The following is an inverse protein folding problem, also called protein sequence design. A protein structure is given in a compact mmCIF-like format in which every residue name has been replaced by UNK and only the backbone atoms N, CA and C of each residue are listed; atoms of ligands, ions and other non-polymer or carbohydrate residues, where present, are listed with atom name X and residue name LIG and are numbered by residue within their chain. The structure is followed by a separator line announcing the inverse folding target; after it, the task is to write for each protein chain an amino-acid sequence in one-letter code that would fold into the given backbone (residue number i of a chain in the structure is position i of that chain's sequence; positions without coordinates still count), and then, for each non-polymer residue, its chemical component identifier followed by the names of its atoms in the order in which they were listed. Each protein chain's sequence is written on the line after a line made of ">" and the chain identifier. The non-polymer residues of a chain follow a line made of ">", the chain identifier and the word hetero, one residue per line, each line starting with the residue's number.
data_IF_067917364131
#
_entry.id   IF_067917364131
#
_cell.length_a   1.000
_cell.length_b   1.000
_cell.length_c   1.000
_cell.angle_alpha   90.00
_cell.angle_beta   90.00
_cell.angle_gamma   90.00
#
_symmetry.space_group_name_H-M   'P 1'
#
loop_
_entity.id
_entity.type
_entity.pdbx_description
1 polymer ?
#
# COMPACT_ATOMS: atom_id res chain seq x y z
N UNK A 1 -1.10 -3.38 5.28
CA UNK A 1 -0.90 -3.80 6.26
C UNK A 1 -2.27 -4.76 6.81
N UNK A 2 -1.88 -5.65 6.92
CA UNK A 2 -2.85 -6.22 8.32
C UNK A 2 -3.37 -6.41 9.34
N UNK A 3 -4.83 -6.66 8.94
CA UNK A 3 -5.18 -6.41 11.07
C UNK A 3 -4.94 -7.84 11.82
N UNK A 4 -4.89 -7.48 12.88
CA UNK A 4 -4.90 -8.96 13.52
C UNK A 4 -6.22 -9.42 13.65
N UNK A 5 -6.58 -9.82 12.63
CA UNK A 5 -7.96 -10.60 12.64
C UNK A 5 -7.45 -12.14 11.46
N UNK A 6 -8.72 -13.26 11.58
CA UNK A 6 -8.15 -14.00 11.20
C UNK A 6 -9.36 -13.87 9.76
N UNK A 7 -8.78 -14.58 8.76
CA UNK A 7 -9.13 -14.42 7.47
C UNK A 7 -10.81 -15.84 8.14
N UNK A 8 -12.06 -15.17 7.49
CA UNK A 8 -13.32 -15.99 8.04
C UNK A 8 -13.65 -16.36 6.10
N UNK A 9 -13.90 -17.42 5.90
CA UNK A 9 -15.45 -18.09 5.26
C UNK A 9 -16.51 -17.07 5.31
N UNK A 10 -17.50 -17.10 4.01
CA UNK A 10 -18.79 -16.00 4.61
C UNK A 10 -19.49 -16.98 5.52
N UNK A 11 -19.44 -18.16 5.76
CA UNK A 11 -20.18 -18.76 7.32
C UNK A 11 -19.78 -18.19 8.13
N UNK A 12 -18.70 -18.63 8.25
CA UNK A 12 -17.98 -17.62 9.69
C UNK A 12 -17.54 -16.55 9.93
N UNK A 13 -18.21 -15.40 8.95
CA UNK A 13 -17.94 -13.99 8.97
C UNK A 13 -19.51 -13.91 9.55
N UNK A 14 -20.28 -14.71 8.69
CA UNK A 14 -21.84 -14.45 8.71
C UNK A 14 -22.44 -14.90 10.34
N UNK A 15 -21.53 -16.23 10.76
CA UNK A 15 -22.22 -16.53 11.67
C UNK A 15 -21.55 -16.19 12.99
N UNK A 16 -20.44 -15.84 13.19
CA UNK A 16 -19.37 -14.97 14.27
C UNK A 16 -19.88 -13.31 14.29
N UNK A 17 -20.83 -12.57 13.39
CA UNK A 17 -21.36 -11.39 13.88
C UNK A 17 -22.61 -11.22 14.40
N UNK A 18 -23.30 -12.95 13.65
CA UNK A 18 -24.94 -12.73 14.46
C UNK A 18 -24.40 -13.31 16.28
N UNK A 19 -23.48 -14.09 16.55
CA UNK A 19 -23.44 -14.92 17.35
C UNK A 19 -22.41 -13.16 18.63
N UNK A 20 -21.66 -12.46 17.80
CA UNK A 20 -21.66 -11.84 18.60
C UNK A 20 -22.22 -10.19 18.76
N UNK A 21 -23.66 -10.17 18.28
CA UNK A 21 -24.60 -10.02 18.44
C UNK A 21 -25.68 -10.48 19.30
N UNK A 22 -25.78 -12.09 19.53
CA UNK A 22 -26.69 -12.35 20.22
C UNK A 22 -26.05 -12.64 21.74
N UNK A 23 -24.52 -12.06 21.54
CA UNK A 23 -24.09 -12.12 23.37
C UNK A 23 -24.72 -10.78 23.95
N UNK A 24 -24.63 -10.07 23.32
CA UNK A 24 -25.33 -8.69 23.91
C UNK A 24 -26.42 -8.47 24.24
N UNK A 25 -27.46 -9.41 23.34
CA UNK A 25 -28.88 -9.30 23.95
C UNK A 25 -29.70 -10.02 24.76
N UNK A 26 -30.24 -9.61 25.73
CA UNK A 26 -31.02 -10.49 26.44
C UNK A 26 -31.98 -11.56 26.05
N UNK A 27 -31.75 -12.85 25.98
CA UNK A 27 -32.27 -14.17 24.81
C UNK A 27 -34.17 -13.94 25.49
N UNK A 28 -34.32 -13.83 26.93
CA UNK A 28 -35.71 -13.43 27.47
C UNK A 28 -36.64 -12.89 26.88
N UNK A 29 -36.32 -11.81 26.00
CA UNK A 29 -37.13 -10.77 25.09
C UNK A 29 -37.62 -11.41 23.88
N UNK A 30 -36.87 -13.16 23.75
CA UNK A 30 -37.07 -13.67 21.92
C UNK A 30 -38.17 -14.60 22.56
N UNK A 31 -38.78 -15.15 21.63
CA UNK A 31 -39.97 -16.58 21.83
C UNK A 31 -39.49 -17.77 22.21
N UNK A 32 -39.84 -18.50 22.55
CA UNK A 32 -39.32 -19.77 22.80
C UNK A 32 -38.18 -20.72 22.32
N UNK A 33 -38.81 -20.38 20.60
CA UNK A 33 -38.47 -20.81 19.59
C UNK A 33 -36.92 -20.06 19.04
N UNK A 34 -37.08 -18.86 19.14
CA UNK A 34 -36.36 -17.95 18.76
C UNK A 34 -34.67 -18.18 19.67
N UNK A 35 -35.25 -18.23 21.44
CA UNK A 35 -34.51 -18.66 22.08
C UNK A 35 -33.94 -19.81 22.20
N UNK A 36 -34.57 -21.04 21.28
CA UNK A 36 -33.37 -21.89 21.26
C UNK A 36 -32.53 -21.99 20.11
N UNK A 37 -33.19 -21.40 18.81
CA UNK A 37 -32.28 -20.98 18.06
C UNK A 37 -31.11 -20.33 18.40
N UNK A 38 -31.23 -18.93 18.70
CA UNK A 38 -30.14 -18.52 19.22
C UNK A 38 -28.81 -19.21 20.38
N UNK A 39 -29.71 -20.01 20.84
CA UNK A 39 -28.53 -20.86 22.00
C UNK A 39 -28.11 -21.78 21.05
N UNK A 40 -28.70 -22.43 20.11
CA UNK A 40 -27.90 -23.62 18.85
C UNK A 40 -26.51 -22.41 18.27
N UNK A 41 -26.71 -21.69 17.75
CA UNK A 41 -25.52 -20.71 17.37
C UNK A 41 -24.76 -20.12 18.55
N UNK A 42 -24.70 -19.68 19.84
CA UNK A 42 -23.88 -19.33 20.81
C UNK A 42 -23.22 -20.80 20.80
N UNK A 43 -23.60 -21.88 20.83
CA UNK A 43 -23.09 -22.73 21.15
C UNK A 43 -22.26 -23.59 19.76
N UNK A 44 -22.15 -23.13 18.61
CA UNK A 44 -21.61 -23.79 17.39
C UNK A 44 -20.20 -23.17 17.23
N UNK A 45 -19.30 -24.08 16.75
CA UNK A 45 -18.34 -23.66 16.03
C UNK A 45 -18.29 -23.45 14.57
N UNK A 46 -18.23 -22.41 14.12
CA UNK A 46 -18.23 -22.18 12.91
C UNK A 46 -17.24 -22.61 12.06
N UNK A 47 -15.83 -23.02 12.68
CA UNK A 47 -14.64 -23.35 11.82
C UNK A 47 -14.85 -24.79 11.43
N UNK A 48 -15.71 -25.75 12.89
CA UNK A 48 -15.91 -27.03 12.08
C UNK A 48 -16.87 -27.68 11.19
N UNK A 49 -17.72 -26.35 11.74
CA UNK A 49 -19.30 -26.97 10.42
C UNK A 49 -18.75 -26.86 9.15
N UNK A 50 -17.78 -25.35 9.07
CA UNK A 50 -17.38 -25.40 7.51
C UNK A 50 -16.08 -26.31 7.24
N UNK A 51 -15.52 -27.27 8.26
CA UNK A 51 -14.77 -28.35 7.61
C UNK A 51 -15.82 -29.43 7.34
N UNK A 52 -16.40 -29.57 8.38
CA UNK A 52 -17.32 -30.88 8.38
C UNK A 52 -18.42 -30.88 6.81
N UNK A 53 -19.31 -29.96 6.78
CA UNK A 53 -20.33 -29.56 6.06
C UNK A 53 -20.07 -29.52 4.32
N UNK A 54 -21.16 -30.01 3.83
CA UNK A 54 -20.47 -29.70 1.98
C UNK A 54 -20.95 -28.42 1.41
N UNK A 55 -21.18 -28.30 0.24
CA UNK A 55 -21.65 -26.91 -0.33
C UNK A 55 -22.96 -26.43 0.13
N UNK A 56 -23.85 -27.50 -0.17
CA UNK A 56 -25.26 -27.47 -0.58
C UNK A 56 -26.00 -27.09 1.31
N UNK A 57 -25.64 -27.92 1.70
CA UNK A 57 -25.77 -28.03 3.79
C UNK A 57 -25.33 -26.39 4.04
N UNK A 58 -23.78 -25.95 3.63
CA UNK A 58 -23.82 -24.99 4.26
C UNK A 58 -24.88 -23.56 3.32
N UNK A 59 -24.87 -23.97 1.86
CA UNK A 59 -25.88 -22.69 1.20
C UNK A 59 -27.23 -22.84 2.32
N UNK A 60 -27.69 -23.71 2.58
CA UNK A 60 -29.15 -23.77 3.41
C UNK A 60 -28.77 -23.23 4.61
N UNK A 61 -27.54 -23.62 5.53
CA UNK A 61 -27.57 -22.98 6.68
C UNK A 61 -27.49 -21.47 6.69
N UNK A 62 -26.91 -20.91 5.72
CA UNK A 62 -26.72 -19.48 5.30
C UNK A 62 -28.16 -18.59 5.33
N UNK A 63 -28.81 -19.50 4.07
CA UNK A 63 -30.17 -18.89 4.23
C UNK A 63 -31.19 -18.74 5.53
N UNK A 64 -30.33 -20.17 6.58
CA UNK A 64 -31.32 -19.91 7.84
C UNK A 64 -31.05 -19.06 8.75
N UNK A 65 -29.74 -18.77 8.69
CA UNK A 65 -28.90 -17.66 9.20
C UNK A 65 -29.44 -16.46 8.95
N UNK A 66 -29.48 -15.92 7.73
CA UNK A 66 -29.87 -14.76 7.08
C UNK A 66 -31.39 -14.61 7.70
N UNK A 67 -31.66 -15.88 7.56
CA UNK A 67 -33.93 -15.04 7.75
C UNK A 67 -33.87 -15.16 9.50
N UNK A 68 -32.56 -16.10 10.41
CA UNK A 68 -32.82 -15.49 12.02
C UNK A 68 -32.11 -14.04 12.19
N UNK A 69 -30.97 -13.56 11.55
CA UNK A 69 -30.92 -12.18 11.18
C UNK A 69 -31.86 -11.10 11.10
N UNK A 70 -32.66 -11.32 9.83
CA UNK A 70 -34.21 -10.47 10.05
C UNK A 70 -34.89 -10.27 11.10
N UNK A 71 -35.35 -11.53 11.51
CA UNK A 71 -35.98 -11.35 12.58
C UNK A 71 -35.59 -11.13 13.52
N UNK A 72 -33.78 -10.62 14.04
CA UNK A 72 -33.40 -9.94 15.24
C UNK A 72 -33.46 -8.90 14.65
N UNK A 73 -33.17 -8.40 13.57
CA UNK A 73 -33.34 -7.19 13.13
C UNK A 73 -34.47 -6.47 13.04
N UNK A 74 -35.27 -6.98 13.21
CA UNK A 74 -36.98 -6.50 13.75
C UNK A 74 -37.42 -6.38 15.04
N UNK A 75 -36.63 -7.34 15.68
CA UNK A 75 -37.04 -7.59 17.41
C UNK A 75 -36.64 -6.42 18.17
N UNK A 76 -34.96 -6.23 17.58
CA UNK A 76 -33.94 -5.40 18.73
C UNK A 76 -33.97 -4.41 17.92
N UNK A 77 -34.10 -3.14 18.89
CA UNK A 77 -34.00 -1.52 18.15
C UNK A 77 -32.89 -1.55 17.56
N UNK A 78 -32.52 -0.15 16.85
CA UNK A 78 -31.12 0.12 16.39
C UNK A 78 -30.40 0.38 17.15
N UNK A 79 -30.84 1.09 18.50
CA UNK A 79 -29.88 1.47 19.72
C UNK A 79 -29.62 0.09 20.84
N UNK A 80 -29.77 -1.25 20.36
CA UNK A 80 -29.19 -2.16 20.58
C UNK A 80 -27.08 -2.03 20.48
N UNK A 81 -26.80 -2.74 21.40
CA UNK A 81 -25.46 -3.05 21.14
C UNK A 81 -25.27 -4.16 20.01
N UNK A 82 -24.59 -3.82 19.11
CA UNK A 82 -24.04 -4.09 18.15
C UNK A 82 -25.02 -4.49 16.92
N UNK A 83 -26.19 -3.59 16.84
CA UNK A 83 -27.21 -4.10 16.11
C UNK A 83 -26.17 -3.45 14.89
N UNK A 84 -25.82 -2.26 14.61
CA UNK A 84 -25.17 -1.65 13.52
C UNK A 84 -24.35 -2.21 12.59
N UNK A 85 -23.74 -3.31 13.66
CA UNK A 85 -22.43 -4.22 12.95
C UNK A 85 -23.60 -5.41 12.23
N UNK A 86 -24.47 -6.05 13.08
CA UNK A 86 -25.14 -6.82 12.59
C UNK A 86 -25.84 -6.24 11.22
N UNK A 87 -26.49 -5.20 11.21
CA UNK A 87 -27.08 -4.92 10.03
C UNK A 87 -26.49 -4.70 8.67
N UNK A 88 -25.22 -3.97 9.13
CA UNK A 88 -24.31 -3.54 7.64
C UNK A 88 -24.00 -5.00 7.14
N UNK A 89 -23.89 -6.21 8.25
CA UNK A 89 -23.38 -7.64 7.43
C UNK A 89 -24.88 -8.02 6.92
N UNK A 90 -25.61 -7.73 7.00
CA UNK A 90 -27.29 -8.23 6.64
C UNK A 90 -27.11 -7.56 5.15
N UNK A 91 -27.46 -6.19 5.07
CA UNK A 91 -27.39 -5.06 3.98
C UNK A 91 -26.19 -5.93 2.53
N UNK A 92 -25.57 -6.10 3.62
CA UNK A 92 -23.95 -6.49 2.84
C UNK A 92 -24.21 -7.95 2.32
N UNK A 93 -24.33 -8.77 2.73
CA UNK A 93 -24.41 -10.18 2.38
C UNK A 93 -26.32 -10.60 1.52
N UNK A 94 -26.70 -9.83 2.60
CA UNK A 94 -28.51 -10.47 1.84
C UNK A 94 -28.91 -9.39 1.04
N UNK A 95 -30.18 -9.88 0.28
CA UNK A 95 -31.33 -8.76 0.23
C UNK A 95 -32.72 -9.56 0.33
N UNK A 96 -33.65 -8.69 0.73
CA UNK A 96 -35.23 -9.43 0.92
C UNK A 96 -35.84 -9.80 -0.06
N UNK A 97 -35.98 -10.85 -0.81
CA UNK A 97 -37.25 -11.15 -1.67
C UNK A 97 -38.48 -12.04 -0.91
N UNK A 98 -39.57 -11.68 -1.38
CA UNK A 98 -40.52 -12.35 -1.20
C UNK A 98 -40.68 -12.58 0.70
N UNK A 99 -40.31 -11.53 1.07
CA UNK A 99 -40.33 -11.60 2.63
C UNK A 99 -38.92 -12.48 3.43
N UNK A 100 -38.04 -13.18 2.80
CA UNK A 100 -37.17 -13.84 3.24
C UNK A 100 -36.00 -13.37 2.76
N UNK A 101 -34.85 -13.54 3.48
CA UNK A 101 -33.43 -13.39 3.02
C UNK A 101 -32.96 -13.92 2.18
N UNK A 102 -32.29 -13.65 1.23
CA UNK A 102 -31.51 -14.44 0.03
C UNK A 102 -30.24 -14.36 0.14
N UNK A 103 -29.30 -14.83 -0.14
CA UNK A 103 -27.71 -14.32 -0.04
C UNK A 103 -27.61 -14.18 -1.66
N UNK A 104 -26.72 -12.64 -1.60
CA UNK A 104 -26.19 -12.17 -2.62
C UNK A 104 -25.27 -12.76 -3.20
N UNK A 105 -25.20 -12.86 -4.28
CA UNK A 105 -24.37 -13.30 -5.30
C UNK A 105 -22.46 -12.45 -5.01
N UNK A 106 -22.07 -13.69 -4.67
CA UNK A 106 -20.23 -12.95 -4.32
C UNK A 106 -19.91 -12.28 -4.84
N UNK A 107 -20.49 -11.86 -6.45
CA UNK A 107 -19.63 -10.56 -7.63
C UNK A 107 -20.10 -9.68 -6.88
N UNK A 108 -21.40 -9.40 -6.32
CA UNK A 108 -22.16 -8.45 -5.96
C UNK A 108 -21.63 -7.60 -4.36
N UNK A 109 -20.81 -8.48 -3.30
CA UNK A 109 -20.91 -8.16 -2.43
C UNK A 109 -19.22 -7.31 -2.89
N UNK A 110 -19.04 -5.68 -2.34
CA UNK A 110 -18.15 -4.89 -2.69
C UNK A 110 -16.72 -5.50 -1.93
N UNK A 111 -15.37 -4.89 -2.40
CA UNK A 111 -14.24 -5.29 -1.10
C UNK A 111 -14.36 -4.03 0.21
N UNK A 112 -15.31 -3.63 0.29
CA UNK A 112 -15.26 -2.77 1.35
C UNK A 112 -16.59 -3.29 2.08
N UNK A 113 -16.89 -4.50 2.09
CA UNK A 113 -17.77 -4.88 2.83
C UNK A 113 -17.21 -5.74 4.19
N UNK A 114 -17.73 -5.82 5.23
CA UNK A 114 -17.32 -6.25 6.49
C UNK A 114 -16.83 -7.76 6.30
N UNK A 115 -14.82 -7.49 6.48
CA UNK A 115 -14.28 -8.91 6.63
C UNK A 115 -14.21 -9.47 7.39
N UNK A 116 -14.44 -9.18 9.05
CA UNK A 116 -14.32 -9.60 9.88
C UNK A 116 -14.80 -9.02 11.47
N UNK A 117 -15.88 -9.46 12.33
CA UNK A 117 -16.60 -8.01 13.14
C UNK A 117 -15.69 -8.21 14.52
N UNK A 118 -14.54 -8.64 14.72
CA UNK A 118 -13.32 -8.24 15.40
C UNK A 118 -12.55 -7.34 14.72
N UNK A 119 -12.95 -6.77 13.34
CA UNK A 119 -12.40 -5.48 13.09
C UNK A 119 -13.19 -4.76 12.10
N UNK A 120 -14.16 -4.13 12.05
CA UNK A 120 -14.81 -3.77 11.16
C UNK A 120 -14.44 -2.71 10.15
N UNK A 121 -13.83 -1.72 10.75
CA UNK A 121 -13.14 -1.05 9.88
C UNK A 121 -11.92 -1.44 8.95
N UNK A 122 -11.56 -2.98 8.90
CA UNK A 122 -10.77 -3.48 8.12
C UNK A 122 -11.31 -3.95 6.67
N UNK A 123 -10.87 -3.40 5.55
CA UNK A 123 -11.85 -3.77 4.17
C UNK A 123 -10.39 -4.68 3.73
N UNK A 124 -10.71 -5.56 1.87
CA UNK A 124 -9.94 -6.21 1.40
C UNK A 124 -9.28 -5.67 -0.03
N UNK A 125 -8.05 -6.14 0.00
CA UNK A 125 -7.91 -5.94 -0.72
C UNK A 125 -6.98 -6.93 -1.58
N UNK A 126 -6.89 -6.94 -3.09
CA UNK A 126 -6.37 -8.28 -3.78
C UNK A 126 -5.23 -7.49 -4.62
N UNK A 127 -3.87 -7.73 -4.85
CA UNK A 127 -2.63 -6.85 -6.06
C UNK A 127 -1.96 -7.97 -5.99
N UNK A 128 -1.29 -8.45 -7.26
CA UNK A 128 -0.45 -9.56 -7.11
C UNK A 128 -0.04 -10.41 -6.28
N UNK A 129 -0.95 -11.72 -6.15
CA UNK A 129 -1.28 -12.72 -5.47
C UNK A 129 -1.21 -12.58 -4.15
N UNK A 130 -0.96 -11.00 -3.09
CA UNK A 130 -1.05 -10.96 -2.37
C UNK A 130 -2.52 -10.77 -1.62
N UNK A 131 -3.13 -10.64 -0.59
CA UNK A 131 -4.34 -10.63 -0.46
C UNK A 131 -4.47 -10.26 1.46
N UNK A 132 -4.78 -9.16 1.24
CA UNK A 132 -4.81 -8.31 2.68
C UNK A 132 -6.19 -7.93 3.13
N UNK A 133 -6.31 -8.22 4.60
CA UNK A 133 -7.36 -7.97 5.34
C UNK A 133 -6.67 -6.46 6.04
N UNK A 134 -7.15 -5.45 6.26
CA UNK A 134 -6.88 -4.52 6.64
C UNK A 134 -7.27 -3.10 6.68
N UNK A 135 -5.57 -2.37 6.39
CA UNK A 135 -5.01 -1.17 5.74
C UNK A 135 -4.17 -0.56 4.97
N UNK A 136 -4.04 0.59 4.75
CA UNK A 136 -2.97 0.94 3.78
C UNK A 136 -2.09 2.15 4.25
N UNK A 137 -1.30 2.40 3.92
CA UNK A 137 0.00 3.06 4.88
C UNK A 137 0.84 3.14 4.02
N UNK A 138 0.48 4.93 3.65
CA UNK A 138 1.44 5.84 2.69
C UNK A 138 2.35 6.85 3.38
N UNK A 139 3.60 6.57 3.09
CA UNK A 139 4.51 7.42 3.72
C UNK A 139 5.17 8.91 2.76
N UNK A 140 5.36 9.48 2.74
CA UNK A 140 6.28 10.78 2.03
C UNK A 140 6.94 10.77 3.02
N UNK A 141 8.49 11.18 2.50
CA UNK A 141 9.77 11.91 3.10
C UNK A 141 10.89 12.69 2.18
N UNK A 142 11.20 13.56 2.93
CA UNK A 142 12.40 14.67 2.36
C UNK A 142 13.03 13.53 1.37
N UNK A 143 14.00 14.22 0.26
CA UNK A 143 14.98 13.87 -0.64
C UNK A 143 16.35 14.98 -0.32
N UNK A 144 16.89 15.01 0.31
CA UNK A 144 17.87 16.15 0.25
C UNK A 144 19.10 15.71 0.29
N UNK A 145 19.74 16.26 -0.32
CA UNK A 145 21.69 15.95 0.03
C UNK A 145 22.24 16.55 0.68
N UNK A 146 22.92 15.93 1.59
CA UNK A 146 23.55 15.93 2.73
C UNK A 146 23.26 15.92 4.01
N UNK A 147 21.39 15.97 3.87
CA UNK A 147 20.61 15.61 5.34
C UNK A 147 19.94 14.48 5.51
N UNK A 148 19.51 14.15 6.26
CA UNK A 148 18.64 12.80 6.95
C UNK A 148 17.33 13.18 6.09
N UNK A 149 16.76 11.53 5.10
CA UNK A 149 15.53 12.27 4.67
C UNK A 149 14.47 11.86 5.97
N UNK A 150 13.61 12.89 5.94
CA UNK A 150 12.96 13.08 7.07
C UNK A 150 11.41 12.54 6.59
N UNK A 151 10.40 11.75 7.60
CA UNK A 151 9.52 11.58 6.95
C UNK A 151 8.59 12.83 7.18
N UNK A 152 7.60 13.29 6.40
CA UNK A 152 7.21 14.45 6.88
C UNK A 152 5.40 14.12 6.68
N UNK A 153 4.82 13.23 5.81
CA UNK A 153 3.73 12.36 6.18
C UNK A 153 3.41 11.05 5.88
N UNK A 154 2.56 11.02 6.92
CA UNK A 154 2.33 9.39 7.27
C UNK A 154 0.48 9.30 7.26
N UNK A 155 -0.32 8.51 6.21
CA UNK A 155 -1.21 8.49 5.68
C UNK A 155 -1.61 7.31 5.88
N UNK A 156 -3.04 6.58 7.23
CA UNK A 156 -3.73 5.29 7.02
C UNK A 156 -4.91 5.27 6.74
N UNK A 157 -5.64 4.67 5.64
CA UNK A 157 -6.93 4.47 5.17
C UNK A 157 -6.90 3.11 5.17
N UNK A 158 -8.01 2.35 5.04
CA UNK A 158 -9.25 1.22 4.88
C UNK A 158 -7.75 0.82 3.42
N UNK A 159 -7.43 -0.95 3.53
CA UNK A 159 -7.20 -1.35 2.31
C UNK A 159 -7.57 -1.14 1.34
N UNK A 160 -8.76 -0.76 0.99
CA UNK A 160 -9.72 -0.63 -0.85
C UNK A 160 -8.97 1.11 -1.58
N UNK A 161 -8.63 1.89 -0.38
CA UNK A 161 -8.43 3.39 -0.99
C UNK A 161 -7.15 3.28 -1.50
N UNK A 162 -7.17 3.49 -3.13
CA UNK A 162 -6.42 4.39 -3.86
C UNK A 162 -5.05 4.99 -3.66
N UNK A 163 -4.25 4.06 -4.21
CA UNK A 163 -2.43 4.70 -3.84
C UNK A 163 -2.58 6.40 -4.13
N UNK A 164 -3.11 6.48 -5.72
CA UNK A 164 -3.64 8.01 -6.07
C UNK A 164 -4.17 8.73 -5.19
N UNK A 165 -4.98 8.23 -3.85
CA UNK A 165 -6.11 9.40 -4.03
C UNK A 165 -4.83 10.19 -2.31
N UNK A 166 -4.02 9.48 -2.05
CA UNK A 166 -2.85 9.67 -1.06
C UNK A 166 -1.66 11.25 -1.57
N UNK A 167 -1.74 11.22 -2.86
CA UNK A 167 -0.88 12.11 -3.16
C UNK A 167 -1.39 13.92 -2.95
N UNK A 168 -2.43 14.63 -2.96
CA UNK A 168 -2.58 15.79 -2.96
C UNK A 168 -2.41 16.16 -1.47
N UNK A 169 -3.18 15.36 -0.16
CA UNK A 169 -2.85 15.36 1.03
C UNK A 169 -1.41 14.91 1.72
N UNK A 170 -0.72 14.58 0.65
CA UNK A 170 0.80 14.17 1.29
C UNK A 170 1.70 15.42 0.56
N UNK A 171 1.36 16.34 -0.23
CA UNK A 171 2.13 17.06 -0.33
C UNK A 171 1.78 18.13 0.21
N UNK A 172 0.58 19.13 0.56
CA UNK A 172 -0.07 20.03 1.56
C UNK A 172 0.58 19.35 2.91
N UNK A 173 0.44 18.21 3.54
CA UNK A 173 1.37 18.16 4.80
C UNK A 173 3.20 18.16 4.83
N UNK A 174 3.56 17.74 3.60
CA UNK A 174 5.37 17.75 4.08
C UNK A 174 5.32 19.48 3.71
N UNK A 175 4.74 20.23 2.96
CA UNK A 175 4.77 21.61 2.94
C UNK A 175 4.38 22.46 4.26
N UNK A 176 3.46 22.35 5.03
CA UNK A 176 3.35 22.63 6.08
C UNK A 176 4.14 22.01 7.13
N UNK A 177 5.03 20.96 6.89
CA UNK A 177 5.66 20.81 7.83
C UNK A 177 7.02 21.30 7.89
N UNK A 178 7.52 21.68 6.18
CA UNK A 178 8.61 22.02 5.67
C UNK A 178 8.67 23.45 5.45
N UNK A 179 7.85 24.15 5.34
CA UNK A 179 7.76 25.44 5.31
C UNK A 179 8.26 26.29 3.77
N UNK A 180 7.90 24.59 2.75
CA UNK A 180 8.83 25.15 1.55
C UNK A 180 7.80 24.01 0.82
N UNK A 181 7.41 24.87 -0.59
CA UNK A 181 6.61 24.22 -1.98
C UNK A 181 7.94 22.96 -2.44
N UNK A 182 6.94 22.33 -3.26
CA UNK A 182 7.48 20.77 -3.44
C UNK A 182 7.58 21.43 -4.83
N UNK A 183 8.89 21.22 -5.03
CA UNK A 183 9.47 20.92 -6.83
C UNK A 183 9.24 19.96 -7.17
N UNK A 184 9.64 18.72 -6.87
CA UNK A 184 9.88 17.75 -7.05
C UNK A 184 9.50 16.71 -6.11
N UNK A 185 8.52 15.40 -7.06
CA UNK A 185 7.95 14.28 -6.07
C UNK A 185 7.98 13.23 -6.91
N UNK A 186 8.77 12.35 -6.43
CA UNK A 186 8.83 11.07 -6.69
C UNK A 186 8.29 9.62 -6.01
N UNK A 187 7.31 9.43 -6.86
CA UNK A 187 6.27 8.31 -6.15
C UNK A 187 6.28 7.21 -6.90
N UNK A 188 5.27 6.03 -6.86
CA UNK A 188 5.15 5.07 -7.38
C UNK A 188 4.12 4.78 -8.76
N UNK A 189 4.11 4.03 -9.75
CA UNK A 189 2.85 4.31 -10.93
C UNK A 189 1.94 4.39 -10.65
N UNK A 190 1.34 3.61 -9.08
CA UNK A 190 0.05 4.06 -8.98
C UNK A 190 -0.12 5.18 -8.12
N UNK A 191 0.34 6.18 -8.32
CA UNK A 191 -0.07 7.59 -7.47
C UNK A 191 0.01 8.38 -9.66
N UNK A 192 0.37 7.75 -10.41
CA UNK A 192 -0.25 8.62 -11.71
C UNK A 192 -1.85 8.45 -11.93
N UNK A 193 -2.38 9.58 -11.68
CA UNK A 193 -3.89 10.02 -12.16
C UNK A 193 -3.92 10.82 -12.72
N UNK A 194 -5.35 11.04 -13.73
CA UNK A 194 -5.61 12.86 -14.35
C UNK A 194 -5.40 13.88 -13.58
N UNK A 195 -6.19 13.57 -12.63
CA UNK A 195 -6.16 14.35 -11.62
C UNK A 195 -4.84 14.81 -10.40
N UNK A 196 -3.89 13.90 -10.29
CA UNK A 196 -2.81 14.03 -9.69
C UNK A 196 -1.63 14.83 -10.68
N UNK A 197 -1.63 14.44 -11.89
CA UNK A 197 -1.15 15.29 -13.29
C UNK A 197 -1.72 16.65 -12.89
N UNK A 198 -2.66 16.89 -13.15
CA UNK A 198 -3.86 18.33 -12.93
C UNK A 198 -3.35 19.18 -12.00
N UNK A 199 -2.87 18.37 -10.84
CA UNK A 199 -3.10 18.53 -9.88
C UNK A 199 -1.33 19.62 -9.72
N UNK A 200 -0.24 18.69 -10.33
CA UNK A 200 0.98 19.03 -10.40
C UNK A 200 1.72 20.15 -10.97
N UNK A 201 0.81 19.94 -12.52
CA UNK A 201 0.59 21.06 -13.26
C UNK A 201 0.62 22.68 -12.65
N UNK A 202 -0.89 22.59 -11.98
CA UNK A 202 -1.17 23.84 -11.29
C UNK A 202 -0.48 24.17 -10.04
N UNK A 203 0.13 23.02 -9.06
CA UNK A 203 1.24 23.57 -8.14
C UNK A 203 2.36 23.99 -8.19
N UNK A 204 2.70 25.05 -9.04
CA UNK A 204 3.83 25.44 -9.43
C UNK A 204 4.77 24.55 -10.52
N UNK A 205 4.06 24.03 -11.56
CA UNK A 205 4.65 23.43 -12.08
C UNK A 205 5.22 22.41 -11.37
N UNK A 206 5.02 21.62 -10.48
CA UNK A 206 5.82 20.21 -9.33
C UNK A 206 6.07 19.34 -10.75
N UNK A 207 7.22 18.72 -10.75
CA UNK A 207 7.55 17.59 -11.41
C UNK A 207 6.93 16.31 -10.77
N UNK A 208 6.16 15.63 -11.22
CA UNK A 208 5.50 14.14 -10.71
C UNK A 208 6.59 12.92 -11.52
N UNK A 209 7.38 13.01 -10.68
CA UNK A 209 8.31 11.53 -11.18
C UNK A 209 7.80 10.64 -10.86
N UNK A 210 7.12 9.34 -12.02
CA UNK A 210 6.99 8.29 -11.18
C UNK A 210 7.84 7.19 -12.19
N UNK A 211 7.81 5.93 -11.16
CA UNK A 211 9.15 5.07 -12.11
C UNK A 211 8.63 4.06 -13.29
N UNK A 212 7.68 4.12 -12.96
CA UNK A 212 6.80 3.24 -14.07
C UNK A 212 5.59 3.65 -14.40
N UNK A 213 4.80 3.74 -15.36
CA UNK A 213 3.13 3.70 -15.72
C UNK A 213 2.32 2.20 -15.33
N UNK A 214 1.02 2.38 -14.78
CA UNK A 214 0.38 1.32 -14.70
C UNK A 214 -0.08 0.81 -16.28
N UNK A 215 -0.36 -0.27 -16.16
CA UNK A 215 -0.65 -1.20 -17.29
C UNK A 215 0.47 -1.41 -18.65
N UNK A 216 0.40 -2.43 -19.18
CA UNK A 216 1.60 -2.84 -20.04
C UNK A 216 1.47 -2.12 -21.31
N UNK A 217 2.30 -1.65 -22.05
CA UNK A 217 1.74 -1.38 -23.65
C UNK A 217 2.50 -2.34 -24.21
N UNK A 218 1.62 -2.60 -25.44
CA UNK A 218 1.61 -3.27 -26.33
C UNK A 218 2.39 -3.09 -27.71
N UNK A 219 2.21 -1.76 -28.00
CA UNK A 219 2.24 -0.87 -28.78
C UNK A 219 2.79 0.38 -29.03
N UNK A 220 4.18 0.84 -29.75
CA UNK A 220 4.61 2.04 -29.78
C UNK A 220 3.66 3.02 -30.89
N UNK A 221 3.44 4.05 -30.35
CA UNK A 221 2.20 5.06 -31.30
C UNK A 221 3.83 6.34 -31.50
N UNK A 222 4.17 5.96 -33.09
CA UNK A 222 4.75 7.26 -33.37
C UNK A 222 4.27 7.85 -34.08
N UNK A 223 3.63 9.35 -33.51
CA UNK A 223 3.14 10.38 -34.52
C UNK A 223 4.02 11.32 -35.39
N UNK A 224 3.54 11.37 -36.67
CA UNK A 224 4.80 11.64 -37.76
C UNK A 224 3.71 12.73 -38.62
N UNK A 225 4.04 13.85 -39.19
CA UNK A 225 3.28 15.00 -39.57
C UNK A 225 2.40 15.31 -38.92
N UNK A 226 1.93 16.01 -39.60
CA UNK A 226 0.32 17.08 -38.79
C UNK A 226 -0.69 15.69 -38.88
N UNK A 227 -0.93 14.92 -39.77
CA UNK A 227 -1.82 13.79 -39.18
C UNK A 227 -1.40 12.16 -40.10
N UNK A 228 -0.19 12.12 -39.48
CA UNK A 228 -0.16 10.50 -39.31
C UNK A 228 0.73 9.73 -38.26
N UNK A 229 0.32 8.38 -38.40
CA UNK A 229 0.55 7.93 -36.99
C UNK A 229 0.93 6.35 -37.01
N UNK A 230 2.78 6.05 -36.97
CA UNK A 230 3.17 5.11 -37.47
C UNK A 230 2.57 4.33 -35.90
N UNK A 231 2.40 2.76 -36.04
CA UNK A 231 1.89 1.91 -34.45
C UNK A 231 2.81 0.70 -34.74
N UNK A 232 4.64 0.88 -34.17
CA UNK A 232 4.78 -0.83 -33.92
C UNK A 232 4.07 -1.39 -32.88
N UNK A 233 4.07 -2.75 -33.09
CA UNK A 233 3.94 -3.87 -31.86
C UNK A 233 5.34 -4.54 -31.07
N UNK A 234 5.38 -3.92 -30.10
CA UNK A 234 6.44 -4.17 -29.30
C UNK A 234 7.03 -5.59 -29.49
N UNK A 235 6.22 -6.33 -28.97
CA UNK A 235 6.36 -7.57 -29.35
C UNK A 235 6.96 -8.93 -30.27
N UNK A 236 6.05 -8.07 -31.15
CA UNK A 236 6.71 -9.01 -32.68
C UNK A 236 7.82 -8.27 -33.68
N UNK A 237 7.73 -6.71 -33.52
CA UNK A 237 8.15 -5.57 -34.25
C UNK A 237 7.48 -5.06 -35.41
N UNK A 238 6.33 -5.86 -35.65
CA UNK A 238 5.46 -5.59 -36.71
C UNK A 238 4.95 -3.82 -36.77
N UNK A 239 4.80 -3.45 -37.87
CA UNK A 239 4.88 -1.90 -38.17
C UNK A 239 3.70 -1.61 -38.49
N UNK A 240 2.57 -0.86 -38.23
CA UNK A 240 1.45 -0.68 -39.03
C UNK A 240 1.11 0.81 -39.52
N UNK A 241 0.74 1.31 -40.25
CA UNK A 241 0.31 2.59 -40.81
C UNK A 241 -1.17 2.97 -40.65
N UNK A 242 -1.34 3.74 -39.63
CA UNK A 242 -2.78 3.85 -38.90
C UNK A 242 -3.64 4.56 -39.58
N UNK A 243 -4.41 4.25 -39.90
CA UNK A 243 -5.67 5.23 -40.68
C UNK A 243 -6.80 5.85 -40.04
N UNK A 244 -6.84 6.67 -40.52
CA UNK A 244 -7.65 7.95 -39.59
C UNK A 244 -9.48 7.40 -39.70
N UNK A 245 -9.99 6.82 -38.23
CA UNK A 245 -11.28 6.76 -38.39
C UNK A 245 -12.27 7.88 -38.40
N UNK A 246 -12.99 7.94 -39.73
CA UNK A 246 -13.78 8.80 -39.90
C UNK A 246 -15.35 8.57 -38.93
N UNK A 247 -15.46 8.96 -38.52
CA UNK A 247 -16.87 8.67 -37.59
C UNK A 247 -18.24 10.14 -38.08
N UNK A 248 -19.62 9.29 -38.63
CA UNK A 248 -20.76 10.44 -38.46
C UNK A 248 -21.03 11.32 -37.81
N UNK A 249 -20.71 11.04 -36.31
CA UNK A 249 -20.56 11.70 -35.76
C UNK A 249 -19.05 12.46 -34.79
N UNK A 250 -19.54 13.77 -34.86
CA UNK A 250 -18.27 14.73 -35.09
C UNK A 250 -17.26 14.41 -34.34
N UNK A 251 -15.95 15.52 -34.21
CA UNK A 251 -14.67 15.22 -33.68
C UNK A 251 -13.75 14.46 -33.13
N UNK A 252 -14.17 13.19 -32.96
CA UNK A 252 -13.13 12.23 -32.26
C UNK A 252 -12.01 11.99 -33.06
N UNK A 253 -10.83 12.64 -33.67
CA UNK A 253 -9.84 11.74 -33.75
C UNK A 253 -9.47 10.38 -33.62
N UNK A 254 -9.87 9.64 -34.40
CA UNK A 254 -9.65 8.02 -34.10
C UNK A 254 -8.86 7.16 -35.21
N UNK A 255 -7.81 6.70 -34.65
CA UNK A 255 -6.54 5.61 -35.54
C UNK A 255 -7.07 4.63 -35.56
N UNK A 256 -7.32 3.38 -36.78
CA UNK A 256 -7.35 2.31 -36.66
C UNK A 256 -5.96 1.73 -37.34
N UNK A 257 -5.68 0.74 -37.06
CA UNK A 257 -5.02 -0.46 -37.61
C UNK A 257 -5.94 -1.72 -38.01
N UNK A 258 -5.43 -2.68 -38.96
CA UNK A 258 -6.22 -3.68 -38.96
C UNK A 258 -5.52 -4.82 -38.27
N UNK A 259 -6.52 -5.37 -37.24
CA UNK A 259 -6.09 -6.50 -36.45
C UNK A 259 -6.18 -7.75 -36.67
N UNK A 260 -4.98 -8.16 -36.29
CA UNK A 260 -4.76 -10.20 -36.10
C UNK A 260 -5.36 -10.78 -37.95
N UNK A 261 -4.81 -10.29 -38.95
CA UNK A 261 -5.33 -10.32 -39.95
C UNK A 261 -6.42 -11.04 -39.87
N UNK A 262 -7.45 -10.45 -39.82
CA UNK A 262 -8.90 -11.06 -39.96
C UNK A 262 -9.46 -9.79 -39.78
N UNK A 263 -11.14 -9.77 -40.04
CA UNK A 263 -11.60 -8.28 -40.52
C UNK A 263 -12.02 -7.39 -39.30
N UNK A 264 -11.27 -7.74 -38.49
CA UNK A 264 -11.61 -6.15 -37.05
C UNK A 264 -10.55 -5.29 -37.31
N UNK A 265 -10.80 -3.99 -36.42
CA UNK A 265 -10.01 -3.11 -36.73
C UNK A 265 -10.02 -2.55 -35.10
N UNK A 266 -8.35 -2.54 -34.56
CA UNK A 266 -8.21 -2.12 -33.49
C UNK A 266 -7.77 -0.40 -33.39
N UNK A 267 -8.56 0.16 -32.61
CA UNK A 267 -8.85 2.29 -32.46
C UNK A 267 -7.81 2.41 -31.25
N UNK A 268 -7.41 3.57 -31.68
CA UNK A 268 -6.47 4.44 -31.12
C UNK A 268 -6.99 5.56 -31.02
N UNK A 269 -6.86 6.24 -29.96
CA UNK A 269 -7.60 7.82 -29.63
C UNK A 269 -6.13 8.65 -29.16
N UNK A 270 -6.73 10.02 -29.29
CA UNK A 270 -5.46 11.11 -28.91
C UNK A 270 -5.27 10.64 -27.24
N UNK A 271 -5.66 10.19 -26.25
CA UNK A 271 -5.35 9.87 -24.93
C UNK A 271 -4.47 8.64 -24.72
N UNK A 272 -4.79 7.55 -25.98
CA UNK A 272 -3.61 6.79 -26.31
C UNK A 272 -2.06 7.28 -26.36
N UNK A 273 -1.99 8.44 -27.67
CA UNK A 273 -0.92 8.62 -27.82
C UNK A 273 -0.18 9.87 -26.50
N UNK A 274 -1.17 10.39 -26.12
CA UNK A 274 -0.47 11.19 -24.57
C UNK A 274 0.05 10.28 -23.71
N UNK A 275 -0.80 9.33 -23.26
CA UNK A 275 -0.67 8.21 -22.33
C UNK A 275 0.98 7.38 -22.80
N UNK A 276 1.05 7.41 -24.21
CA UNK A 276 2.51 6.63 -24.45
C UNK A 276 3.45 7.44 -24.44
N UNK A 277 3.65 8.91 -25.05
CA UNK A 277 4.33 9.65 -24.91
C UNK A 277 5.26 9.95 -23.36
N UNK A 278 3.79 9.66 -22.24
CA UNK A 278 4.25 10.07 -20.97
C UNK A 278 5.20 9.25 -20.03
N UNK A 279 4.49 7.68 -20.81
CA UNK A 279 5.49 6.67 -20.41
C UNK A 279 6.90 6.62 -21.33
N UNK A 280 7.28 7.17 -22.35
CA UNK A 280 8.49 7.33 -22.93
C UNK A 280 8.96 8.33 -21.92
N UNK A 281 8.54 9.84 -21.57
CA UNK A 281 9.08 10.94 -20.54
C UNK A 281 9.08 9.97 -19.06
N UNK A 282 8.55 9.08 -18.64
CA UNK A 282 8.68 8.44 -17.41
C UNK A 282 10.14 7.72 -17.73
N UNK A 283 9.96 6.70 -18.43
CA UNK A 283 11.23 5.37 -19.28
C UNK A 283 11.91 6.75 -18.96
N UNK A 284 12.20 7.82 -19.50
CA UNK A 284 13.76 8.58 -20.28
C UNK A 284 14.55 8.94 -18.40
N UNK A 285 13.58 9.00 -17.55
CA UNK A 285 13.84 9.52 -16.46
C UNK A 285 15.52 8.56 -16.18
N UNK A 286 16.56 9.64 -15.81
CA UNK A 286 17.69 9.53 -15.49
C UNK A 286 17.72 8.15 -13.73
N UNK A 287 18.78 7.00 -14.41
CA UNK A 287 18.90 5.93 -12.96
C UNK A 287 19.22 6.59 -11.79
N UNK A 288 19.58 7.67 -11.92
CA UNK A 288 19.87 8.45 -10.27
C UNK A 288 18.60 9.07 -9.51
N UNK A 289 17.45 9.72 -10.64
CA UNK A 289 16.54 10.03 -10.57
C UNK A 289 15.48 8.76 -10.16
N UNK A 290 15.56 8.11 -10.62
CA UNK A 290 15.01 6.92 -10.87
C UNK A 290 15.05 5.79 -9.56
N UNK A 291 16.27 5.89 -8.82
CA UNK A 291 16.89 5.34 -7.82
C UNK A 291 16.65 6.20 -6.39
N UNK A 292 16.27 7.62 -6.24
CA UNK A 292 15.87 7.98 -5.24
C UNK A 292 14.46 7.24 -4.63
N UNK A 293 13.72 6.75 -5.27
CA UNK A 293 12.44 5.93 -4.64
C UNK A 293 13.11 4.52 -3.63
N UNK A 294 14.15 4.32 -4.03
CA UNK A 294 14.49 3.21 -2.98
C UNK A 294 14.49 3.63 -1.48
N UNK A 295 15.02 4.37 -1.17
CA UNK A 295 14.80 4.86 0.16
C UNK A 295 13.43 4.86 0.47
N UNK A 296 12.39 5.26 -0.30
CA UNK A 296 11.10 5.04 0.38
C UNK A 296 10.76 3.41 0.76
N UNK A 297 11.52 2.74 -0.36
CA UNK A 297 11.16 1.11 0.08
C UNK A 297 11.84 0.80 1.27
N UNK A 298 13.18 1.27 1.44
CA UNK A 298 13.79 1.12 2.78
C UNK A 298 12.86 1.53 4.08
N UNK A 299 12.58 2.57 3.99
CA UNK A 299 11.63 3.13 5.02
C UNK A 299 10.26 2.13 5.05
N UNK A 300 9.65 1.76 4.18
CA UNK A 300 7.93 0.49 4.36
C UNK A 300 8.72 -0.31 4.65
N UNK A 301 9.75 -1.23 4.54
CA UNK A 301 10.51 -2.34 5.24
C UNK A 301 10.61 -1.48 6.33
N UNK A 302 11.57 -0.98 7.04
CA UNK A 302 11.80 -0.30 8.10
C UNK A 302 10.24 -0.57 8.98
N UNK A 303 9.25 0.03 8.19
CA UNK A 303 7.99 0.34 8.82
C UNK A 303 6.87 -0.62 9.17
N UNK A 304 7.35 -2.08 8.48
CA UNK A 304 6.51 -3.29 8.47
C UNK A 304 7.40 -4.47 9.47
N UNK A 305 8.77 -4.24 9.81
CA UNK A 305 9.70 -5.16 10.47
C UNK A 305 9.47 -5.86 11.50
N UNK A 306 9.10 -5.26 12.13
CA UNK A 306 8.23 -5.63 13.53
C UNK A 306 7.49 -6.57 13.48
N UNK A 307 6.31 -6.91 12.37
CA UNK A 307 4.94 -7.23 12.51
C UNK A 307 5.18 -8.73 11.86
N UNK A 308 4.20 -9.36 12.67
CA UNK A 308 4.48 -11.04 12.35
C UNK A 308 3.88 -10.98 11.13
N UNK A 309 4.01 -11.73 9.99
CA UNK A 309 3.48 -11.90 8.52
C UNK A 309 2.44 -10.60 8.07
N UNK A 310 3.24 -9.64 8.37
CA UNK A 310 2.95 -8.45 7.71
C UNK A 310 1.33 -7.99 8.42
N UNK A 311 1.24 -8.40 9.48
CA UNK A 311 -0.48 -8.08 10.15
C UNK A 311 0.25 -6.99 11.73
N UNK A 312 0.06 -5.83 12.13
CA UNK A 312 0.06 -4.77 13.26
C UNK A 312 -0.54 -6.11 14.10
N UNK A 313 -0.46 -5.75 15.63
CA UNK A 313 -2.11 -6.53 16.87
C UNK A 313 -2.75 -5.38 16.78
N UNK A 314 -2.76 -4.57 16.09
CA UNK A 314 -3.79 -3.53 16.74
C UNK A 314 -5.10 -3.91 15.63
N UNK A 315 -5.94 -3.43 16.20
CA UNK A 315 -7.50 -3.29 15.43
C UNK A 315 -8.35 -2.28 15.50
N UNK A 316 -8.93 -1.70 14.20
CA UNK A 316 -9.71 -0.73 14.47
C UNK A 316 -8.71 0.51 13.50
N UNK A 317 -8.73 1.46 12.82
CA UNK A 317 -8.60 2.54 11.61
C UNK A 317 -7.89 3.27 12.95
N UNK A 318 -8.20 3.89 13.97
CA UNK A 318 -7.50 4.67 14.60
C UNK A 318 -6.43 4.07 15.10
N UNK A 319 -5.90 2.80 15.72
CA UNK A 319 -4.90 2.43 16.29
C UNK A 319 -4.36 2.31 14.88
N UNK A 320 -4.33 1.83 14.03
CA UNK A 320 -3.67 1.69 12.95
C UNK A 320 -2.80 2.94 12.74
N UNK A 321 -3.73 4.16 12.30
CA UNK A 321 -3.14 5.51 12.45
C UNK A 321 -1.86 5.96 13.66
N UNK A 322 -2.54 5.54 15.02
CA UNK A 322 -1.49 5.81 16.23
C UNK A 322 -0.19 4.91 15.67
N UNK A 323 -0.45 3.58 15.44
CA UNK A 323 0.54 2.58 15.26
C UNK A 323 1.97 3.32 13.95
N UNK A 324 1.03 3.54 13.01
CA UNK A 324 2.24 4.29 11.92
C UNK A 324 2.35 5.64 12.00
N UNK A 325 1.69 6.14 13.48
CA UNK A 325 2.41 7.89 13.42
C UNK A 325 3.72 7.77 14.58
N UNK A 326 3.55 6.60 15.48
CA UNK A 326 4.40 6.25 16.62
C UNK A 326 5.98 5.39 15.72
N UNK A 327 5.63 4.49 14.86
CA UNK A 327 6.74 4.09 13.31
C UNK A 327 7.52 4.91 13.01
N UNK A 328 6.61 6.32 12.54
CA UNK A 328 7.46 7.24 11.34
C UNK A 328 7.58 8.15 12.55
N UNK A 329 7.41 8.70 13.78
CA UNK A 329 8.49 9.34 14.10
C UNK A 329 9.59 8.40 15.01
N UNK A 330 9.61 7.61 15.56
CA UNK A 330 10.96 6.78 16.23
C UNK A 330 11.70 6.71 14.61
N UNK A 331 11.15 6.42 13.42
CA UNK A 331 11.96 6.37 12.23
C UNK A 331 13.22 7.59 12.16
N UNK A 332 12.08 8.92 12.39
CA UNK A 332 12.50 10.14 11.89
C UNK A 332 13.56 10.64 13.15
N UNK A 333 13.64 10.21 14.39
CA UNK A 333 14.23 10.42 15.34
C UNK A 333 15.55 9.70 15.58
N UNK A 334 15.92 8.45 14.82
CA UNK A 334 16.68 7.22 15.18
C UNK A 334 17.50 7.78 13.83
N UNK A 335 16.73 8.41 12.38
CA UNK A 335 17.61 8.81 11.68
C UNK A 335 18.20 10.14 12.06
N UNK A 336 17.79 11.02 12.65
CA UNK A 336 18.63 12.25 13.17
C UNK A 336 19.68 12.15 14.30
N UNK A 337 19.48 10.75 14.81
CA UNK A 337 20.54 10.72 16.20
C UNK A 337 21.75 10.34 14.79
N UNK A 338 21.79 9.45 14.23
CA UNK A 338 22.61 8.73 13.25
C UNK A 338 23.01 9.94 12.55
N UNK A 339 22.65 10.57 11.66
CA UNK A 339 22.99 11.92 11.44
C UNK A 339 24.15 12.75 12.37
N UNK A 340 23.54 12.93 13.52
CA UNK A 340 24.22 13.97 14.31
C UNK A 340 25.59 13.31 14.56
N UNK A 341 25.76 12.01 15.38
CA UNK A 341 26.99 11.28 15.24
C UNK A 341 27.81 10.66 14.52
N UNK A 342 27.43 11.07 13.19
CA UNK A 342 27.83 11.02 11.59
C UNK A 342 28.52 12.13 11.51
N UNK A 343 27.81 13.39 11.57
CA UNK A 343 28.16 14.61 11.43
C UNK A 343 29.33 14.62 12.41
N UNK A 344 29.39 14.90 13.71
CA UNK A 344 30.55 15.16 14.63
C UNK A 344 31.17 14.15 14.63
N UNK A 345 31.33 12.90 14.07
CA UNK A 345 32.51 11.96 14.16
C UNK A 345 33.12 12.10 12.98
N UNK A 346 32.72 13.20 11.56
CA UNK A 346 33.22 13.56 10.75
C UNK A 346 34.07 14.66 10.89
N UNK A 347 33.11 15.90 11.90
CA UNK A 347 34.20 17.13 12.34
C UNK A 347 35.55 16.74 13.18
N UNK A 348 34.91 15.66 14.01
CA UNK A 348 36.62 15.12 14.62
C UNK A 348 37.42 14.24 14.07
N UNK A 349 36.79 14.09 12.92
CA UNK A 349 38.07 13.44 12.01
C UNK A 349 38.71 14.00 11.17
N UNK A 350 37.63 15.44 10.55
CA UNK A 350 38.12 16.62 10.34
C UNK A 350 39.38 17.58 11.13
N UNK A 351 39.10 17.52 11.99
CA UNK A 351 39.61 18.31 13.08
C UNK A 351 40.94 17.74 13.65
N UNK A 352 40.80 16.39 13.37
CA UNK A 352 42.28 15.66 13.84
C UNK A 352 42.88 15.31 12.59
N UNK A 353 42.51 15.23 11.17
CA UNK A 353 43.26 15.01 9.97
C UNK A 353 44.36 15.50 10.12
N UNK A 354 44.68 17.01 9.93
CA UNK A 354 46.12 17.15 9.64
C UNK A 354 47.01 16.80 10.64
N UNK A 355 46.69 16.14 12.09
CA UNK A 355 47.40 15.90 13.25
C UNK A 355 48.07 14.39 12.76
N UNK A 356 46.57 13.48 12.13
CA UNK A 356 46.97 12.30 11.95
C UNK A 356 48.16 12.22 10.47
N UNK A 357 47.69 13.15 9.55
CA UNK A 357 49.24 13.12 8.65
C UNK A 357 50.27 13.23 8.88
N UNK A 358 50.22 14.06 10.13
CA UNK A 358 51.67 14.81 10.43
C UNK A 358 52.23 13.45 11.27
N UNK A 359 51.63 12.60 12.26
CA UNK A 359 51.72 11.43 13.01
C UNK A 359 51.64 10.52 11.68
N UNK A 360 51.45 10.27 10.65
CA UNK A 360 51.51 9.31 9.93
C UNK A 360 52.52 9.66 9.26
N UNK A 361 53.15 10.87 8.93
CA UNK A 361 54.69 11.21 8.06
C UNK A 361 55.86 10.91 9.46
N UNK A 362 55.49 11.31 10.58
CA UNK A 362 56.24 10.72 11.91
C UNK A 362 56.44 9.46 12.15
N UNK A 363 55.52 8.27 11.45
CA UNK A 363 55.64 7.06 11.73
C UNK A 363 56.31 6.24 10.68
N UNK A 364 56.27 6.90 9.75
CA UNK A 364 56.70 6.63 7.98
C UNK A 364 58.11 6.81 8.51
N UNK A 365 58.84 8.06 8.99
CA UNK A 365 60.21 8.68 9.30
C UNK A 365 60.77 7.94 10.68
N UNK A 366 59.60 7.46 11.65
CA UNK A 366 60.18 6.59 12.98
C UNK A 366 60.51 5.13 11.80
N UNK A 367 59.70 4.40 11.16
CA UNK A 367 59.65 2.96 10.33
C UNK A 367 61.39 2.93 9.81
N UNK A 368 61.50 4.36 9.34
CA UNK A 368 63.03 3.89 8.54
C UNK A 368 64.28 4.08 9.55
N UNK A 369 64.02 4.76 10.94
CA UNK A 369 65.05 4.87 11.76
C UNK A 369 65.46 3.81 12.56
N UNK A 370 63.82 3.45 12.79
CA UNK A 370 64.17 2.02 14.00
C UNK A 370 64.09 0.39 13.29
N UNK A 371 64.87 0.29 12.40
CA UNK A 371 65.27 -1.40 11.60
C UNK A 371 66.38 -2.02 12.17
N UNK A 372 66.66 -1.26 13.45
CA UNK A 372 67.68 -2.06 13.99
C UNK A 372 67.64 -2.56 15.33
N UNK A 373 66.98 -3.56 16.20
CA UNK A 373 67.25 -4.20 17.34
C UNK A 373 65.73 -4.37 17.99
N UNK A 374 65.20 -5.84 18.54
CA UNK A 374 65.02 -6.50 18.92
C UNK A 374 63.28 -5.89 20.10
N UNK A 375 62.66 -6.84 19.46
CA UNK A 375 61.08 -6.94 20.57
C UNK A 375 60.95 -6.26 22.12
N UNK A 376 59.81 -5.57 22.17
CA UNK A 376 59.20 -5.91 23.56
C UNK A 376 57.93 -5.28 23.07
N UNK A 377 57.24 -6.21 23.37
CA UNK A 377 55.48 -6.23 22.97
C UNK A 377 55.47 -5.94 24.80
N UNK A 378 54.33 -4.65 24.42
CA UNK A 378 53.77 -3.59 25.94
C UNK A 378 52.62 -3.53 25.63
N UNK A 379 51.38 -4.28 26.41
CA UNK A 379 50.45 -4.23 25.89
C UNK A 379 49.24 -2.89 26.31
N UNK A 380 49.10 -2.04 25.65
CA UNK A 380 47.82 -0.98 26.00
C UNK A 380 46.84 -1.63 25.15
N UNK A 381 45.72 -1.96 25.78
CA UNK A 381 44.62 -2.60 25.33
C UNK A 381 43.51 -1.16 24.53
N UNK A 382 43.71 -1.30 23.53
CA UNK A 382 43.19 -0.51 22.30
C UNK A 382 41.49 -0.92 22.50
N UNK A 383 40.99 0.14 22.37
CA UNK A 383 40.30 0.28 21.39
C UNK A 383 38.83 -0.82 20.95
N UNK A 384 37.48 -0.75 21.22
CA UNK A 384 36.56 -1.43 20.61
C UNK A 384 36.22 -1.05 19.21
N UNK A 385 37.52 -1.22 18.52
CA UNK A 385 36.96 -1.49 16.87
C UNK A 385 35.78 -2.29 16.27
N UNK A 386 34.53 -1.16 16.09
CA UNK A 386 33.16 -1.78 15.76
C UNK A 386 33.94 -2.01 14.22
N UNK A 387 33.86 -3.34 13.81
CA UNK A 387 34.35 -3.55 12.73
C UNK A 387 33.44 -3.26 11.95
N UNK A 388 33.83 -2.51 10.69
CA UNK A 388 33.62 -1.76 9.81
C UNK A 388 33.33 -2.82 8.54
N UNK A 389 32.91 -3.76 8.59
CA UNK A 389 32.02 -4.95 7.95
C UNK A 389 30.93 -6.01 8.29
N UNK A 390 29.78 -5.13 8.71
CA UNK A 390 28.81 -6.07 8.88
C UNK A 390 27.80 -5.52 7.55
N UNK A 391 27.53 -6.49 6.68
CA UNK A 391 26.56 -5.86 5.88
C UNK A 391 24.89 -6.62 6.20
N UNK A 392 25.27 -6.96 8.03
CA UNK A 392 24.05 -6.82 8.62
C UNK A 392 24.16 -6.46 9.88
N UNK A 393 24.22 -4.99 10.03
CA UNK A 393 23.64 -4.54 11.48
C UNK A 393 22.23 -4.28 11.32
N UNK A 394 21.55 -5.15 12.03
CA UNK A 394 19.86 -4.64 12.32
C UNK A 394 20.02 -3.37 12.78
N UNK A 395 19.25 -2.42 12.02
CA UNK A 395 19.10 -1.16 11.84
C UNK A 395 18.20 -0.53 13.78
#
# INVERSE_FOLDING_TARGET
>A
MGSNIARQSRYELIHATLVKFLKTCTLTHLSPEQEERAKEYLKEDSSKTVYRSDSDTLQSNLARIGNFIMEMLAVFPATSPAHDLLLRLFEEQYVVMDGKAVLRDKKEVKADSLQNPNDPDATYRAKNDQKVQGYVTNITETVEEGKPNIITSAQVETAVFADCHFLQESVENSERVTGSTIEDLYADGAYQSPDNREFAKNHNAMQLKTGKMQGGCRWELIPHDEDGLTIREIATGNTYEAVKAVTKQGSRKRWRIPWNNKTGWRYFEDKDIKAYQLRKQIESLPLEEQHKRNNVEAAMFQYSFHTRNGKTRYRGLLKHRMHAYSRCMWMNLRRMVIFQISTFQRSIFALFGPIREAFGSFKAISRQIFTSGADCYVSLRMTTLVRLESKYAPF
#
